data_IF_286021106730
#
_entry.id   IF_286021106730
#
_cell.length_a   1.000
_cell.length_b   1.000
_cell.length_c   1.000
_cell.angle_alpha   90.00
_cell.angle_beta   90.00
_cell.angle_gamma   90.00
#
_symmetry.space_group_name_H-M   'P 1'
#
loop_
_entity.id
_entity.type
_entity.pdbx_description
1 polymer ?
#
# COMPACT_ATOMS: atom_id res chain seq x y z
N UNK A 1 -10.76 22.27 33.53
CA UNK A 1 -10.37 22.67 31.97
C UNK A 1 -9.26 21.46 31.26
N UNK A 2 -10.53 20.93 29.85
CA UNK A 2 -9.67 20.41 29.36
C UNK A 2 -7.44 20.34 29.03
N UNK A 3 -7.04 18.95 28.99
CA UNK A 3 -5.76 18.86 28.71
C UNK A 3 -5.95 18.99 27.11
N UNK A 4 -7.12 18.74 26.43
CA UNK A 4 -7.14 18.56 24.90
C UNK A 4 -6.15 20.12 24.69
N UNK A 5 -5.88 20.79 25.12
CA UNK A 5 -5.53 22.22 24.06
C UNK A 5 -3.92 22.11 23.94
N UNK A 6 -3.17 21.61 24.58
CA UNK A 6 -2.07 21.67 24.21
C UNK A 6 -1.43 20.68 23.15
N UNK A 7 -1.85 19.78 23.56
CA UNK A 7 -1.81 18.67 21.94
C UNK A 7 -2.27 18.99 20.52
N UNK A 8 -4.10 19.24 21.13
CA UNK A 8 -3.96 19.86 19.79
C UNK A 8 -3.73 21.35 19.13
N UNK A 9 -2.76 22.18 20.16
CA UNK A 9 -2.27 23.33 19.45
C UNK A 9 -0.92 22.79 18.78
N UNK A 10 -0.09 22.20 19.63
CA UNK A 10 1.25 21.14 18.86
C UNK A 10 1.04 21.01 17.29
N UNK A 11 -0.23 19.97 17.70
CA UNK A 11 -1.10 19.17 16.08
C UNK A 11 -1.41 20.20 14.78
N UNK A 12 -1.83 21.60 15.75
CA UNK A 12 -2.07 22.46 14.78
C UNK A 12 -1.31 23.11 13.88
N UNK A 13 -0.78 23.62 15.01
CA UNK A 13 0.87 24.11 14.54
C UNK A 13 1.59 23.19 13.67
N UNK A 14 2.36 22.04 13.92
CA UNK A 14 2.63 21.35 12.85
C UNK A 14 1.63 20.82 11.64
N UNK A 15 0.63 20.60 11.33
CA UNK A 15 -0.60 20.68 10.28
C UNK A 15 -0.58 22.13 9.44
N UNK A 16 -0.41 23.33 9.88
CA UNK A 16 -0.41 24.70 9.42
C UNK A 16 0.72 24.57 8.84
N UNK A 17 1.71 24.74 9.78
CA UNK A 17 3.45 24.82 9.57
C UNK A 17 3.30 23.94 7.77
N UNK A 18 3.03 22.54 7.89
CA UNK A 18 2.96 21.68 7.09
C UNK A 18 2.12 21.94 5.74
N UNK A 19 1.05 22.49 5.57
CA UNK A 19 0.28 23.01 4.77
C UNK A 19 0.33 24.34 4.22
N UNK A 20 1.51 25.21 4.25
CA UNK A 20 1.66 26.18 4.21
C UNK A 20 2.81 26.08 3.81
N UNK A 21 3.76 25.29 4.05
CA UNK A 21 4.99 24.86 3.36
C UNK A 21 4.85 24.39 1.63
N UNK A 22 5.12 24.89 1.23
CA UNK A 22 4.75 24.43 -0.96
C UNK A 22 6.34 23.72 -0.56
N UNK A 23 7.32 23.32 -0.06
CA UNK A 23 8.39 22.18 0.10
C UNK A 23 7.98 21.10 0.35
N UNK A 24 7.25 21.39 1.53
CA UNK A 24 6.53 19.92 2.53
C UNK A 24 5.58 19.37 1.46
N UNK A 25 4.51 20.19 0.81
CA UNK A 25 3.56 18.88 0.31
C UNK A 25 4.60 18.48 -0.65
N UNK A 26 5.21 18.80 -1.71
CA UNK A 26 5.94 18.18 -2.57
C UNK A 26 6.72 17.43 -2.27
N UNK A 27 7.17 17.22 -1.00
CA UNK A 27 7.88 16.06 -0.61
C UNK A 27 7.46 15.50 -0.32
N UNK A 28 6.11 15.13 0.38
CA UNK A 28 5.73 13.88 1.13
C UNK A 28 4.87 13.68 -0.52
N UNK A 29 4.18 14.12 -1.56
CA UNK A 29 4.01 13.55 -2.63
C UNK A 29 4.82 12.99 -3.37
N UNK A 30 6.30 13.22 -3.59
CA UNK A 30 7.19 12.49 -3.70
C UNK A 30 7.51 11.06 -3.11
N UNK A 31 7.01 11.00 -1.85
CA UNK A 31 7.26 9.94 -0.81
C UNK A 31 5.92 8.89 -1.59
N UNK A 32 4.68 9.14 -1.23
CA UNK A 32 3.49 8.78 -1.54
C UNK A 32 3.77 8.17 -3.03
N UNK A 33 4.28 9.01 -4.04
CA UNK A 33 4.49 8.44 -5.36
C UNK A 33 5.42 7.44 -5.12
N UNK A 34 6.72 7.44 -4.36
CA UNK A 34 7.65 6.77 -4.91
C UNK A 34 7.23 5.38 -3.81
N UNK A 35 6.92 5.27 -2.46
CA UNK A 35 6.31 4.34 -2.18
C UNK A 35 4.95 3.66 -3.22
N UNK A 36 4.52 4.32 -3.83
CA UNK A 36 3.48 3.55 -4.83
C UNK A 36 3.93 3.07 -5.69
N UNK A 37 5.08 3.60 -6.26
CA UNK A 37 5.67 2.85 -7.34
C UNK A 37 6.52 1.56 -6.57
N UNK A 38 7.37 1.57 -5.66
CA UNK A 38 7.92 0.87 -5.32
C UNK A 38 6.61 -0.69 -4.86
N UNK A 39 5.47 -0.32 -4.45
CA UNK A 39 4.81 -1.31 -4.59
C UNK A 39 4.04 -2.01 -5.62
N UNK A 40 3.74 -1.03 -6.70
CA UNK A 40 3.44 -1.35 -7.74
C UNK A 40 4.67 -2.19 -8.51
N UNK A 41 6.04 -1.95 -8.35
CA UNK A 41 6.72 -2.91 -8.54
C UNK A 41 6.90 -4.19 -8.57
N UNK A 42 6.96 -4.12 -6.56
CA UNK A 42 7.39 -5.19 -5.91
C UNK A 42 6.13 -5.91 -6.45
N UNK A 43 4.98 -5.89 -6.48
CA UNK A 43 3.60 -6.42 -6.71
C UNK A 43 3.75 -7.44 -7.89
N UNK A 44 3.69 -6.32 -9.10
CA UNK A 44 4.14 -7.42 -10.50
C UNK A 44 5.20 -8.24 -10.55
N UNK A 45 6.37 -7.63 -10.13
CA UNK A 45 7.58 -8.77 -10.21
C UNK A 45 7.30 -9.95 -9.34
N UNK A 46 6.67 -9.52 -7.88
CA UNK A 46 6.72 -11.08 -7.07
C UNK A 46 5.52 -11.70 -6.83
N UNK A 47 4.06 -10.97 -7.65
CA UNK A 47 3.00 -11.59 -7.74
C UNK A 47 3.26 -11.34 -9.21
N UNK A 48 3.05 -12.62 -10.56
CA UNK A 48 2.77 -12.17 -12.04
C UNK A 48 1.38 -13.07 -11.74
N UNK A 49 0.47 -12.54 -12.47
CA UNK A 49 -0.68 -13.99 -12.79
C UNK A 49 -0.93 -14.76 -13.12
N UNK A 50 -0.14 -15.88 -12.31
CA UNK A 50 0.45 -17.29 -12.16
C UNK A 50 -0.41 -18.01 -12.36
N UNK A 51 -1.78 -17.96 -12.24
CA UNK A 51 -3.05 -18.38 -11.70
C UNK A 51 -3.81 -18.71 -12.73
N UNK A 52 -4.07 -16.69 -13.36
CA UNK A 52 -4.88 -16.86 -14.66
C UNK A 52 -3.76 -17.35 -15.58
N UNK A 53 -2.96 -17.82 -15.95
CA UNK A 53 -1.68 -18.23 -16.99
C UNK A 53 -1.98 -19.88 -17.18
N UNK A 54 -2.34 -19.93 -15.95
CA UNK A 54 -2.29 -21.76 -15.77
C UNK A 54 -3.59 -22.48 -15.14
N UNK A 55 -4.64 -21.66 -15.21
CA UNK A 55 -5.50 -22.20 -15.16
C UNK A 55 -6.81 -22.24 -16.11
N UNK A 56 -7.33 -23.01 -16.32
CA UNK A 56 -8.54 -22.65 -17.17
C UNK A 56 -9.66 -21.91 -16.69
N UNK A 57 -10.28 -21.13 -17.90
CA UNK A 57 -11.03 -20.08 -17.29
C UNK A 57 -12.69 -20.82 -16.74
N UNK A 58 -12.75 -20.37 -15.50
CA UNK A 58 -13.55 -20.75 -14.56
C UNK A 58 -13.38 -21.91 -13.54
N UNK A 59 -12.00 -22.27 -13.66
CA UNK A 59 -11.54 -23.11 -12.88
C UNK A 59 -10.61 -22.99 -11.61
N UNK A 60 -10.27 -21.62 -11.95
CA UNK A 60 -9.35 -20.95 -11.18
C UNK A 60 -9.05 -21.43 -9.51
N UNK A 61 -10.09 -21.63 -8.80
CA UNK A 61 -10.14 -22.40 -7.46
C UNK A 61 -10.04 -23.78 -7.48
N UNK A 62 -10.28 -24.27 -8.65
CA UNK A 62 -9.51 -25.63 -8.34
C UNK A 62 -8.36 -26.63 -8.91
N UNK A 63 -7.82 -25.26 -9.70
CA UNK A 63 -6.33 -25.44 -9.73
C UNK A 63 -5.56 -24.74 -8.68
N UNK A 64 -5.84 -23.88 -8.00
CA UNK A 64 -5.42 -23.95 -6.60
C UNK A 64 -5.39 -24.80 -5.71
N UNK A 65 -6.40 -25.40 -5.26
CA UNK A 65 -7.17 -26.46 -4.41
C UNK A 65 -5.98 -27.65 -4.80
N UNK A 66 -5.77 -28.19 -5.73
CA UNK A 66 -5.05 -29.46 -6.58
C UNK A 66 -3.10 -29.35 -6.15
N UNK A 67 -3.33 -27.82 -6.80
CA UNK A 67 -1.61 -27.51 -6.40
C UNK A 67 -0.90 -27.24 -5.04
N UNK A 68 -1.93 -26.55 -4.02
CA UNK A 68 -1.62 -27.00 -2.72
C UNK A 68 -1.86 -28.38 -1.62
N UNK A 69 -2.48 -28.95 -2.30
CA UNK A 69 -2.44 -30.57 -1.76
C UNK A 69 -1.08 -31.09 -2.70
N UNK A 70 -1.02 -30.90 -3.52
CA UNK A 70 -0.07 -31.41 -4.06
C UNK A 70 1.40 -31.17 -3.41
N UNK A 71 1.99 -29.94 -3.19
CA UNK A 71 2.32 -29.37 -2.53
C UNK A 71 2.51 -29.35 -0.80
N UNK A 72 1.35 -29.96 -0.07
CA UNK A 72 1.49 -30.21 1.14
C UNK A 72 1.65 -32.41 1.44
N UNK A 73 2.13 -32.67 0.39
CA UNK A 73 2.63 -33.82 0.51
C UNK A 73 3.95 -34.32 0.27
#
# INVERSE_FOLDING_TARGET
MNKQSLLYRIFDLYYDGFRHMQLGRVLWTVIIIKLFIMFAILKVFFFPNYIKEHAATGQESEFVATEMANRAE
#
